data_IF_190169128332
#
_entry.id   IF_190169128332
#
_cell.length_a   1.000
_cell.length_b   1.000
_cell.length_c   1.000
_cell.angle_alpha   90.00
_cell.angle_beta   90.00
_cell.angle_gamma   90.00
#
_symmetry.space_group_name_H-M   'P 1'
#
loop_
_entity.id
_entity.type
_entity.pdbx_description
1 polymer ?
#
# COMPACT_ATOMS: atom_id res chain seq x y z
N UNK A 1 15.11 28.77 16.52
CA UNK A 1 14.78 27.23 17.74
C UNK A 1 14.68 26.35 16.66
N UNK A 2 15.70 25.33 17.67
CA UNK A 2 15.73 24.22 17.36
C UNK A 2 14.54 23.55 16.76
N UNK A 3 14.34 22.70 15.62
CA UNK A 3 13.24 21.72 15.28
C UNK A 3 13.47 20.40 15.78
N UNK A 4 12.69 20.02 16.75
CA UNK A 4 12.69 19.03 17.06
C UNK A 4 12.90 17.94 16.20
N UNK A 5 14.18 16.96 16.21
CA UNK A 5 14.72 16.11 15.50
C UNK A 5 13.35 14.51 16.77
N UNK A 6 11.97 14.73 16.43
CA UNK A 6 11.20 13.37 16.79
C UNK A 6 12.30 12.76 15.50
N UNK A 7 12.38 11.46 16.55
CA UNK A 7 12.79 10.35 16.14
C UNK A 7 11.33 9.92 15.17
N UNK A 8 11.23 10.28 14.45
CA UNK A 8 10.01 9.81 13.96
C UNK A 8 10.67 8.52 13.15
N UNK A 9 9.60 7.62 13.70
CA UNK A 9 9.31 6.38 13.38
C UNK A 9 8.70 5.95 11.93
N UNK A 10 9.66 6.32 11.12
CA UNK A 10 9.76 6.42 9.30
C UNK A 10 8.93 5.09 9.08
N UNK A 11 8.04 5.71 8.68
CA UNK A 11 6.32 4.90 8.39
C UNK A 11 6.22 5.26 7.23
N UNK A 12 5.66 4.54 6.26
CA UNK A 12 4.64 4.35 4.88
C UNK A 12 3.63 5.88 5.52
N UNK A 13 3.94 6.86 4.51
CA UNK A 13 2.96 7.85 4.37
C UNK A 13 1.82 7.74 2.88
N UNK A 14 0.82 8.25 3.01
CA UNK A 14 0.35 8.32 2.06
C UNK A 14 0.95 9.56 1.36
N UNK A 15 0.62 10.36 -0.23
CA UNK A 15 1.06 11.54 -0.58
C UNK A 15 0.48 12.92 0.23
N UNK A 16 -0.42 12.45 0.77
CA UNK A 16 -1.23 13.89 1.59
C UNK A 16 -0.56 13.57 3.12
N UNK A 17 0.20 12.72 3.17
CA UNK A 17 0.91 13.03 4.58
C UNK A 17 0.49 12.14 5.80
N UNK A 18 -0.62 11.28 5.46
CA UNK A 18 -1.43 10.52 6.24
C UNK A 18 -0.91 9.06 6.54
N UNK A 19 -0.46 8.24 7.52
CA UNK A 19 0.24 7.68 7.98
C UNK A 19 -0.30 6.27 8.06
N UNK A 20 0.58 5.49 6.85
CA UNK A 20 -0.36 3.96 6.87
C UNK A 20 0.78 3.02 7.45
N UNK A 21 0.07 2.20 8.58
CA UNK A 21 0.24 1.38 9.33
C UNK A 21 -0.30 -0.04 9.00
N UNK A 22 -1.35 -0.33 8.63
CA UNK A 22 -1.91 -1.13 8.88
C UNK A 22 -2.64 -0.96 7.47
N UNK A 23 -3.51 -2.50 7.56
CA UNK A 23 -5.07 -2.64 6.19
C UNK A 23 -6.27 -1.50 6.55
N UNK A 24 -6.09 -1.16 8.51
CA UNK A 24 -7.26 -0.39 8.83
C UNK A 24 -6.82 1.12 8.49
N UNK A 25 -6.10 1.62 7.98
CA UNK A 25 -5.08 3.22 7.26
C UNK A 25 -5.89 3.10 6.40
N UNK A 26 -6.71 1.92 5.83
CA UNK A 26 -6.94 2.18 4.41
C UNK A 26 -8.61 1.92 4.02
N UNK A 27 -8.91 2.21 2.54
CA UNK A 27 -10.34 1.89 2.26
C UNK A 27 -10.08 1.24 1.19
N UNK A 28 -11.33 0.07 1.50
CA UNK A 28 -11.63 -0.69 0.28
C UNK A 28 -11.90 -0.40 -1.03
N UNK A 29 -12.11 -0.58 -2.22
CA UNK A 29 -13.36 -0.29 -3.11
C UNK A 29 -13.32 -0.96 -4.10
N UNK A 30 -14.23 -1.66 -4.49
CA UNK A 30 -14.60 -2.98 -5.64
C UNK A 30 -14.60 -2.02 -6.20
N UNK A 31 -13.60 -2.02 -7.91
CA UNK A 31 -13.85 -1.48 -9.02
C UNK A 31 -14.60 -2.57 -10.36
N UNK A 32 -15.17 -1.88 -11.38
CA UNK A 32 -16.11 -2.62 -12.14
C UNK A 32 -14.99 -3.63 -13.02
N UNK A 33 -13.79 -4.02 -13.22
CA UNK A 33 -13.23 -5.40 -13.35
C UNK A 33 -13.15 -5.96 -12.78
N UNK A 34 -13.26 -6.24 -11.46
CA UNK A 34 -13.39 -7.15 -10.51
C UNK A 34 -11.85 -6.97 -9.72
N UNK A 35 -11.10 -6.06 -9.71
CA UNK A 35 -10.42 -5.54 -9.38
C UNK A 35 -10.29 -4.72 -7.91
N UNK A 36 -9.67 -5.09 -6.59
CA UNK A 36 -10.14 -4.71 -5.47
C UNK A 36 -8.96 -3.49 -5.17
N UNK A 37 -9.57 -1.93 -5.37
CA UNK A 37 -8.74 -0.64 -4.63
C UNK A 37 -8.41 -0.74 -3.40
N UNK A 38 -6.95 -0.51 -3.55
CA UNK A 38 -7.37 0.34 -1.80
C UNK A 38 -6.62 1.32 -1.76
N UNK A 39 -7.84 2.62 -1.25
CA UNK A 39 -7.21 3.79 -1.09
C UNK A 39 -6.87 4.33 0.14
N UNK A 40 -6.44 5.76 0.30
CA UNK A 40 -6.35 6.16 1.91
C UNK A 40 -7.15 6.22 2.13
N UNK A 41 -7.83 5.99 3.37
CA UNK A 41 -9.10 6.65 4.15
C UNK A 41 -9.46 7.70 4.55
N UNK A 42 -8.23 8.72 4.29
CA UNK A 42 -8.81 10.06 4.17
C UNK A 42 -9.23 10.79 3.20
N UNK A 43 -10.87 10.91 3.40
CA UNK A 43 -11.42 11.27 2.31
C UNK A 43 -11.19 12.46 1.74
N UNK A 44 -10.08 13.60 1.93
CA UNK A 44 -9.41 14.56 1.76
C UNK A 44 -8.09 14.15 1.09
N UNK A 45 -7.63 12.86 0.51
CA UNK A 45 -6.62 12.44 -0.27
C UNK A 45 -6.95 12.28 -1.62
N UNK A 46 -6.37 13.09 -3.00
CA UNK A 46 -7.03 12.93 -4.04
C UNK A 46 -6.56 11.99 -4.63
N UNK A 47 -5.65 10.86 -4.25
CA UNK A 47 -4.82 9.79 -5.15
C UNK A 47 -5.78 8.54 -5.09
N UNK A 48 -6.01 8.15 -5.89
CA UNK A 48 -7.03 7.31 -6.90
C UNK A 48 -6.75 6.09 -6.43
N UNK A 49 -5.59 5.23 -6.21
CA UNK A 49 -5.47 4.43 -5.08
C UNK A 49 -3.83 4.17 -4.78
N UNK A 50 -3.77 3.30 -3.59
CA UNK A 50 -2.49 3.24 -2.52
C UNK A 50 -2.01 2.12 -3.39
N UNK A 51 -3.05 0.60 -2.92
CA UNK A 51 -2.59 -0.55 -4.08
C UNK A 51 -3.81 -1.39 -4.69
N UNK A 52 -2.92 -1.78 -5.16
CA UNK A 52 -4.70 -2.65 -6.02
C UNK A 52 -4.28 -4.06 -5.87
N UNK A 53 -5.46 -5.05 -5.93
CA UNK A 53 -5.19 -6.34 -5.35
C UNK A 53 -6.11 -7.01 -6.26
N UNK A 54 -5.43 -7.86 -6.95
CA UNK A 54 -5.69 -8.71 -7.85
C UNK A 54 -5.93 -10.15 -7.73
N UNK A 55 -6.63 -10.74 -7.97
CA UNK A 55 -6.89 -12.65 -7.71
C UNK A 55 -7.06 -13.02 -9.12
N UNK A 56 -5.87 -13.98 -9.39
CA UNK A 56 -6.32 -14.95 -10.44
C UNK A 56 -5.78 -16.38 -10.06
N UNK A 57 -7.27 -16.84 -10.05
CA UNK A 57 -7.31 -18.03 -9.46
C UNK A 57 -6.86 -18.38 -8.38
N UNK A 58 -5.92 -19.23 -7.56
CA UNK A 58 -5.00 -19.45 -6.54
C UNK A 58 -4.23 -17.76 -6.14
N UNK A 59 -3.58 -17.19 -7.48
CA UNK A 59 -2.56 -15.98 -7.07
C UNK A 59 -3.23 -14.97 -6.60
N UNK A 60 -2.49 -14.18 -5.76
CA UNK A 60 -3.10 -12.92 -4.93
C UNK A 60 -2.02 -12.12 -5.46
N UNK A 61 -2.08 -10.76 -6.51
CA UNK A 61 -0.52 -9.91 -6.29
C UNK A 61 -1.39 -9.23 -5.82
N UNK A 62 -0.89 -8.12 -5.04
CA UNK A 62 -0.66 -6.84 -4.23
C UNK A 62 0.30 -6.20 -5.00
N UNK A 63 -0.09 -4.86 -5.86
CA UNK A 63 0.52 -4.20 -6.31
C UNK A 63 0.36 -2.26 -6.18
N UNK A 64 1.59 -1.44 -5.46
CA UNK A 64 1.72 -0.53 -5.11
C UNK A 64 1.26 0.68 -6.21
N UNK A 65 1.07 1.68 -6.16
CA UNK A 65 0.82 2.52 -6.86
C UNK A 65 2.22 3.19 -7.24
N UNK A 66 2.51 3.63 -8.56
CA UNK A 66 3.81 4.65 -8.73
C UNK A 66 3.82 5.97 -7.08
N UNK A 67 3.15 6.76 -7.21
CA UNK A 67 2.98 8.15 -6.63
C UNK A 67 3.36 7.61 -5.30
N UNK A 68 2.46 6.35 -4.36
CA UNK A 68 3.01 6.15 -3.11
C UNK A 68 4.59 5.41 -3.21
N UNK A 69 4.72 4.77 -3.64
CA UNK A 69 6.14 4.00 -3.78
C UNK A 69 6.73 4.78 -4.16
N UNK A 70 7.08 5.81 -5.29
CA UNK A 70 7.79 7.44 -5.18
C UNK A 70 8.20 7.75 -4.21
N UNK A 71 7.05 8.37 -3.43
CA UNK A 71 6.98 9.28 -2.93
C UNK A 71 7.63 8.61 -1.30
N UNK A 72 7.54 7.72 -0.85
CA UNK A 72 8.14 7.07 0.19
C UNK A 72 9.91 6.75 -0.20
N UNK A 73 10.16 6.11 -1.47
CA UNK A 73 10.86 5.92 -1.82
C UNK A 73 11.69 7.21 -1.46
N UNK A 74 11.43 8.33 -1.84
CA UNK A 74 12.32 9.91 -1.79
C UNK A 74 11.93 9.74 -0.08
N UNK A 75 11.98 9.13 1.12
CA UNK A 75 11.72 9.49 2.46
C UNK A 75 12.63 8.15 3.11
N UNK A 76 12.49 7.18 2.65
CA UNK A 76 13.18 6.15 3.63
C UNK A 76 13.88 4.84 2.46
N UNK A 77 14.23 5.61 1.41
CA UNK A 77 15.06 4.59 0.46
C UNK A 77 14.50 3.44 0.11
N UNK A 78 15.36 2.29 -1.04
CA UNK A 78 14.73 1.30 -1.39
C UNK A 78 14.45 -0.20 -0.47
N UNK A 79 15.58 -0.54 -0.12
CA UNK A 79 15.55 -1.46 1.21
C UNK A 79 14.59 -1.55 1.99
N UNK A 80 14.52 -0.10 2.20
CA UNK A 80 13.35 -0.60 4.22
C UNK A 80 11.82 -0.03 2.98
N UNK A 81 11.51 0.74 1.87
CA UNK A 81 10.49 0.78 1.24
C UNK A 81 9.85 -0.93 1.16
N UNK A 82 10.85 -1.42 0.56
CA UNK A 82 10.74 -3.07 -0.24
C UNK A 82 9.94 -3.77 1.21
N UNK A 83 10.43 -3.60 2.37
CA UNK A 83 10.12 -4.22 3.49
C UNK A 83 9.05 -3.60 4.20
N UNK A 84 8.56 -2.29 3.82
CA UNK A 84 7.34 -1.56 4.33
C UNK A 84 5.86 -2.33 3.33
N UNK A 85 6.52 -2.11 2.17
CA UNK A 85 5.29 -2.39 1.21
C UNK A 85 5.12 -3.63 1.43
N UNK A 86 5.76 -4.92 1.79
CA UNK A 86 5.75 -6.14 1.99
C UNK A 86 4.68 -6.33 3.46
N UNK A 87 5.04 -5.55 4.25
CA UNK A 87 4.75 -6.04 5.26
C UNK A 87 3.24 -5.21 5.61
N UNK A 88 2.70 -4.18 4.49
CA UNK A 88 1.28 -3.58 4.29
C UNK A 88 0.98 -4.60 3.54
N UNK A 89 1.42 -5.09 2.69
CA UNK A 89 0.77 -6.28 1.65
C UNK A 89 0.59 -7.17 2.70
N UNK A 90 1.13 -7.69 3.46
CA UNK A 90 0.78 -9.03 3.99
C UNK A 90 -0.59 -8.33 5.14
N UNK A 91 -0.65 -7.32 5.45
CA UNK A 91 -1.65 -7.02 6.54
C UNK A 91 -2.90 -6.94 5.42
N UNK A 92 -2.89 -6.22 4.25
CA UNK A 92 -3.70 -6.12 3.17
C UNK A 92 -4.69 -7.88 2.66
N UNK A 93 -3.64 -8.34 2.74
CA UNK A 93 -3.97 -9.71 2.46
C UNK A 93 -5.03 -10.94 3.34
N UNK A 94 -4.08 -10.68 4.57
CA UNK A 94 -4.66 -11.02 5.89
C UNK A 94 -6.14 -10.73 6.07
N UNK A 95 -6.20 -9.29 5.77
CA UNK A 95 -7.30 -8.44 6.41
C UNK A 95 -8.24 -9.40 5.12
N UNK A 96 -7.95 -8.82 3.78
CA UNK A 96 -8.94 -9.77 2.93
C UNK A 96 -9.65 -11.27 2.37
N UNK A 97 -8.51 -11.92 2.66
CA UNK A 97 -8.60 -13.29 2.12
C UNK A 97 -8.58 -14.47 3.20
N UNK A 98 -8.13 -13.62 4.76
CA UNK A 98 -7.85 -14.34 6.03
C UNK A 98 -6.70 -15.02 5.80
N UNK A 99 -6.56 -16.51 6.90
CA UNK A 99 -4.95 -17.69 6.72
C UNK A 99 -5.19 -17.66 5.04
N UNK A 100 -5.87 -17.48 4.79
CA UNK A 100 -5.92 -18.70 3.11
C UNK A 100 -5.56 -18.42 2.05
N UNK A 101 -5.08 -16.86 2.29
CA UNK A 101 -4.59 -16.29 0.83
C UNK A 101 -3.06 -16.43 0.75
N UNK A 102 -2.30 -16.76 2.26
CA UNK A 102 -1.06 -17.08 2.43
C UNK A 102 0.14 -17.72 1.36
N UNK A 103 -0.62 -18.47 0.13
CA UNK A 103 -0.23 -19.93 -0.31
C UNK A 103 0.90 -19.05 -1.81
N UNK A 104 -0.23 -18.29 -2.26
CA UNK A 104 0.48 -17.32 -3.02
C UNK A 104 0.04 -16.02 -3.45
N UNK A 105 1.15 -15.18 -3.08
CA UNK A 105 1.29 -14.04 -2.42
C UNK A 105 2.78 -13.44 -3.21
N UNK A 106 2.47 -11.67 -3.56
CA UNK A 106 3.50 -11.10 -4.14
C UNK A 106 3.21 -9.48 -4.38
N UNK A 107 3.87 -9.03 -3.77
CA UNK A 107 4.28 -7.88 -3.76
C UNK A 107 4.54 -7.25 -4.79
N UNK A 108 4.43 -6.39 -5.56
CA UNK A 108 4.86 -5.37 -7.04
C UNK A 108 5.04 -3.93 -6.20
N UNK A 109 6.11 -3.76 -5.89
CA UNK A 109 6.61 -2.40 -5.14
C UNK A 109 5.90 -0.99 -6.17
N UNK A 110 6.12 -1.40 -7.14
CA UNK A 110 5.65 -0.40 -8.81
C UNK A 110 4.76 -0.96 -9.63
N UNK A 111 3.34 -0.98 -9.48
CA UNK A 111 2.75 -1.20 -10.01
C UNK A 111 2.13 -0.29 -11.49
N UNK A 112 2.45 -0.33 -13.09
CA UNK A 112 2.30 -0.02 -13.86
C UNK A 112 0.77 -0.21 -14.11
N UNK A 113 -0.16 0.37 -14.42
CA UNK A 113 -1.71 0.03 -14.43
C UNK A 113 -1.27 0.48 -16.02
N UNK A 114 -0.94 -0.21 -17.34
CA UNK A 114 -1.37 0.28 -18.48
C UNK A 114 -2.69 0.56 -18.69
N UNK A 115 -3.04 1.51 -19.11
CA UNK A 115 -4.67 2.26 -18.90
C UNK A 115 -4.61 2.48 -20.63
#
# INVERSE_FOLDING_TARGET
>A
MPARHSDSKVELECVCGTPIRTSKDLEYVTSEDGSRLVRCRNRICHLDFVAVVESYGRSITIGFSPMFSDWNLLHMGKDRLEKMLEKIGHSILLDMFGAEGKKFFRVNPRMVKEV
#
